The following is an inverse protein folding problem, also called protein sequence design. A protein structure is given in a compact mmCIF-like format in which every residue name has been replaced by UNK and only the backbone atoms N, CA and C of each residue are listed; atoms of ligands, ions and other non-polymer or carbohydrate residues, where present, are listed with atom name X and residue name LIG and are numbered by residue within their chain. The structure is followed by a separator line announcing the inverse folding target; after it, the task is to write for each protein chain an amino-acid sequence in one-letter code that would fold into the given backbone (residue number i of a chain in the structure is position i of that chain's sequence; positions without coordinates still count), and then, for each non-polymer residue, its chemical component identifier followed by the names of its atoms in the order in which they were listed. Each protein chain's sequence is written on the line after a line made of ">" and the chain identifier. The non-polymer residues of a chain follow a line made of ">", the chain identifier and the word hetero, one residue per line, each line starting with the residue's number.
data_IF_317143791151
#
_entry.id   IF_317143791151
#
_cell.length_a   1.000
_cell.length_b   1.000
_cell.length_c   1.000
_cell.angle_alpha   90.00
_cell.angle_beta   90.00
_cell.angle_gamma   90.00
#
_symmetry.space_group_name_H-M   'P 1'
#
loop_
_entity.id
_entity.type
_entity.pdbx_description
1 polymer ?
#
# COMPACT_ATOMS: atom_id res chain seq x y z
N UNK A 1 -21.19 52.80 -49.96
CA UNK A 1 -20.25 51.75 -49.76
C UNK A 1 -19.49 51.50 -48.11
N UNK A 2 -19.39 52.39 -47.49
CA UNK A 2 -18.34 52.26 -46.26
C UNK A 2 -19.69 52.44 -45.13
N UNK A 3 -20.89 52.47 -44.91
CA UNK A 3 -22.01 52.39 -44.39
C UNK A 3 -22.84 50.91 -44.11
N UNK A 4 -22.43 50.26 -45.76
CA UNK A 4 -23.18 49.01 -45.84
C UNK A 4 -21.69 48.10 -45.20
N UNK A 5 -20.55 48.34 -45.72
CA UNK A 5 -19.80 47.68 -45.05
C UNK A 5 -19.63 47.55 -43.63
N UNK A 6 -19.53 48.85 -42.73
CA UNK A 6 -20.36 48.92 -41.46
C UNK A 6 -21.09 47.96 -40.84
N UNK A 7 -22.58 48.26 -41.42
CA UNK A 7 -23.53 47.33 -41.29
C UNK A 7 -23.00 45.75 -41.31
N UNK A 8 -22.32 45.44 -42.44
CA UNK A 8 -22.20 44.23 -42.23
C UNK A 8 -21.11 43.44 -41.49
N UNK A 9 -20.25 44.23 -41.32
CA UNK A 9 -19.47 44.02 -40.00
C UNK A 9 -19.74 43.69 -38.77
N UNK A 10 -20.70 44.77 -38.42
CA UNK A 10 -21.83 44.89 -36.97
C UNK A 10 -22.63 43.27 -36.76
N UNK A 11 -23.09 43.18 -38.39
CA UNK A 11 -24.27 41.67 -38.34
C UNK A 11 -23.54 40.48 -38.28
N UNK A 12 -22.36 40.63 -38.87
CA UNK A 12 -21.21 39.91 -38.53
C UNK A 12 -20.98 39.15 -37.36
N UNK A 13 -20.78 40.56 -36.43
CA UNK A 13 -20.09 40.41 -35.21
C UNK A 13 -21.43 40.39 -34.12
N UNK A 14 -22.58 40.61 -34.12
CA UNK A 14 -23.54 40.32 -33.39
C UNK A 14 -24.28 38.73 -33.58
N UNK A 15 -24.02 38.40 -34.97
CA UNK A 15 -24.49 36.81 -35.11
C UNK A 15 -23.31 36.29 -34.47
N UNK A 16 -21.94 36.02 -34.59
CA UNK A 16 -21.16 35.14 -34.36
C UNK A 16 -21.49 35.11 -32.67
N UNK A 17 -21.48 36.73 -31.69
CA UNK A 17 -21.58 36.69 -30.19
C UNK A 17 -22.43 36.05 -29.93
N UNK A 18 -23.58 35.73 -30.76
CA UNK A 18 -25.20 35.38 -30.65
C UNK A 18 -25.29 34.10 -30.23
N UNK A 19 -24.40 33.43 -31.64
CA UNK A 19 -24.13 32.20 -31.49
C UNK A 19 -22.81 31.59 -30.79
N UNK A 20 -21.68 32.31 -30.44
CA UNK A 20 -21.19 31.91 -29.68
C UNK A 20 -22.00 31.73 -27.86
N UNK A 21 -22.44 32.94 -27.12
CA UNK A 21 -23.05 32.75 -26.29
C UNK A 21 -24.22 31.88 -26.28
N UNK A 22 -24.83 31.63 -27.14
CA UNK A 22 -25.85 30.26 -27.04
C UNK A 22 -25.41 29.37 -26.89
N UNK A 23 -24.45 29.07 -27.89
CA UNK A 23 -23.65 27.70 -27.59
C UNK A 23 -22.86 27.32 -25.84
N UNK A 24 -22.54 28.17 -25.36
CA UNK A 24 -21.78 28.38 -24.01
C UNK A 24 -23.16 28.15 -22.89
N UNK A 25 -24.54 28.83 -23.38
CA UNK A 25 -25.66 28.70 -22.74
C UNK A 25 -26.03 26.83 -22.69
N UNK A 26 -26.10 26.78 -23.96
CA UNK A 26 -26.58 25.30 -24.03
C UNK A 26 -25.50 23.98 -23.36
N UNK A 27 -24.32 24.74 -23.09
CA UNK A 27 -23.23 23.77 -22.86
C UNK A 27 -23.21 23.91 -21.50
N UNK A 28 -23.38 24.83 -20.58
CA UNK A 28 -23.68 25.44 -19.15
C UNK A 28 -25.29 24.93 -18.65
N UNK A 29 -26.09 24.86 -19.64
CA UNK A 29 -27.30 24.28 -19.43
C UNK A 29 -27.30 22.87 -19.12
N UNK A 30 -26.82 21.98 -19.99
CA UNK A 30 -26.30 20.30 -20.09
C UNK A 30 -25.42 20.08 -18.84
N UNK A 31 -24.35 20.77 -18.53
CA UNK A 31 -23.65 20.25 -17.44
C UNK A 31 -24.30 20.37 -15.84
N UNK A 32 -25.77 21.75 -15.73
CA UNK A 32 -26.13 21.98 -14.57
C UNK A 32 -27.64 20.41 -15.04
N UNK A 33 -28.03 20.23 -15.71
CA UNK A 33 -28.98 19.40 -16.61
C UNK A 33 -28.28 18.05 -15.21
N UNK A 34 -27.33 17.31 -16.31
CA UNK A 34 -26.46 16.35 -15.57
C UNK A 34 -25.86 16.49 -14.49
N UNK A 35 -26.06 17.16 -14.18
CA UNK A 35 -25.42 17.42 -12.18
C UNK A 35 -26.61 17.42 -11.71
N UNK A 36 -27.71 18.16 -12.15
CA UNK A 36 -28.88 17.85 -11.17
C UNK A 36 -29.49 16.14 -11.17
N UNK A 37 -29.87 15.66 -12.38
CA UNK A 37 -29.52 14.41 -12.52
C UNK A 37 -28.68 13.16 -11.59
N UNK A 38 -27.68 13.66 -11.62
CA UNK A 38 -26.76 13.14 -10.70
C UNK A 38 -27.00 13.02 -9.42
N UNK A 39 -27.55 14.22 -8.59
CA UNK A 39 -28.02 14.92 -7.55
C UNK A 39 -29.43 13.85 -7.04
N UNK A 40 -30.26 13.80 -7.95
CA UNK A 40 -31.44 12.93 -8.41
C UNK A 40 -30.98 11.42 -7.69
N UNK A 41 -30.51 11.61 -8.77
CA UNK A 41 -30.38 9.62 -8.96
C UNK A 41 -29.82 9.22 -7.50
N UNK A 42 -28.51 10.01 -7.38
CA UNK A 42 -28.10 9.45 -6.19
C UNK A 42 -28.92 9.68 -4.81
N UNK A 43 -29.75 10.73 -4.37
CA UNK A 43 -31.08 10.51 -3.88
C UNK A 43 -31.79 9.34 -3.84
N UNK A 44 -32.30 9.29 -5.42
CA UNK A 44 -33.39 8.22 -5.49
C UNK A 44 -32.66 6.35 -4.94
N UNK A 45 -31.34 6.44 -5.33
CA UNK A 45 -30.69 4.93 -5.01
C UNK A 45 -30.22 5.09 -3.31
N UNK A 46 -29.80 6.22 -2.69
CA UNK A 46 -29.84 6.39 -0.99
C UNK A 46 -31.19 6.08 -0.12
N UNK A 47 -32.48 6.60 -1.06
CA UNK A 47 -33.31 6.42 -0.49
C UNK A 47 -34.40 5.06 -0.79
N UNK A 48 -33.47 4.18 -2.02
CA UNK A 48 -34.20 2.61 -2.29
C UNK A 48 -32.82 2.17 -1.00
N UNK A 49 -31.96 2.36 -0.53
CA UNK A 49 -31.01 1.46 -0.19
C UNK A 49 -31.39 1.77 1.53
N UNK A 50 -32.08 2.78 1.69
CA UNK A 50 -32.91 2.83 3.35
C UNK A 50 -33.94 2.14 2.90
N UNK A 51 -35.06 2.34 2.43
CA UNK A 51 -36.56 1.70 2.52
C UNK A 51 -36.38 0.42 1.97
N UNK A 52 -35.64 -0.34 0.91
CA UNK A 52 -36.15 -1.30 0.52
C UNK A 52 -35.59 -2.56 1.13
N UNK A 53 -36.10 -3.51 1.82
CA UNK A 53 -35.66 -4.22 2.73
C UNK A 53 -35.91 -5.49 1.88
N UNK A 54 -34.58 -6.55 1.80
CA UNK A 54 -34.54 -8.03 1.39
C UNK A 54 -34.82 -8.79 2.37
N UNK A 55 -34.92 -10.33 1.96
CA UNK A 55 -35.29 -11.23 2.85
C UNK A 55 -33.82 -11.70 3.17
N UNK A 56 -33.27 -11.97 4.19
CA UNK A 56 -31.82 -12.16 4.57
C UNK A 56 -32.31 -13.72 5.35
N UNK A 57 -31.29 -14.78 5.45
CA UNK A 57 -31.02 -15.83 5.99
C UNK A 57 -29.67 -15.71 6.85
N UNK A 58 -29.88 -15.67 8.43
CA UNK A 58 -28.66 -15.89 9.03
C UNK A 58 -27.74 -17.11 8.77
N UNK A 59 -28.66 -18.44 8.58
CA UNK A 59 -27.93 -19.88 8.63
C UNK A 59 -28.42 -20.33 7.96
N UNK A 60 -27.84 -21.33 6.36
CA UNK A 60 -28.57 -22.30 5.76
C UNK A 60 -29.25 -23.49 6.63
N UNK A 61 -28.81 -23.24 8.04
CA UNK A 61 -29.54 -24.36 8.78
C UNK A 61 -30.85 -23.80 9.57
N UNK A 62 -31.08 -22.79 9.61
CA UNK A 62 -32.40 -22.15 10.31
C UNK A 62 -33.13 -22.04 9.40
N UNK A 63 -34.46 -22.18 9.96
CA UNK A 63 -36.38 -21.25 8.89
C UNK A 63 -36.68 -20.20 9.00
N UNK A 64 -35.95 -19.22 10.16
CA UNK A 64 -36.01 -17.80 10.16
C UNK A 64 -35.62 -16.92 9.22
N UNK A 65 -36.14 -16.22 8.65
CA UNK A 65 -35.72 -15.03 7.27
C UNK A 65 -36.64 -13.78 7.83
N UNK A 66 -34.83 -12.83 8.15
CA UNK A 66 -34.99 -11.45 8.53
C UNK A 66 -35.32 -10.82 7.49
N UNK A 67 -36.08 -9.72 7.47
CA UNK A 67 -35.99 -8.24 6.26
C UNK A 67 -34.82 -7.37 6.86
N UNK A 68 -33.84 -7.26 6.13
CA UNK A 68 -32.10 -6.20 6.41
C UNK A 68 -32.73 -5.12 4.98
N UNK A 69 -32.26 -4.36 5.63
CA UNK A 69 -31.72 -2.82 4.30
C UNK A 69 -30.60 -3.41 3.38
N UNK A 70 -30.80 -3.08 2.35
CA UNK A 70 -29.14 -2.75 1.63
C UNK A 70 -28.27 -2.51 2.29
N UNK A 71 -28.08 -1.29 2.74
CA UNK A 71 -27.07 -0.93 3.89
C UNK A 71 -26.74 -2.32 4.97
N UNK A 72 -27.46 -2.93 5.41
CA UNK A 72 -27.33 -3.75 6.68
C UNK A 72 -26.83 -4.72 5.52
N UNK A 73 -27.33 -5.39 4.08
CA UNK A 73 -26.31 -6.42 3.98
C UNK A 73 -25.17 -6.25 3.49
N UNK A 74 -24.97 -5.07 3.04
CA UNK A 74 -23.60 -4.38 2.49
C UNK A 74 -22.53 -4.52 3.70
N UNK A 75 -23.36 -4.16 4.52
CA UNK A 75 -22.40 -4.26 6.19
C UNK A 75 -21.77 -5.33 6.82
N UNK A 76 -23.19 -6.37 6.85
CA UNK A 76 -22.63 -7.85 7.22
C UNK A 76 -21.81 -8.91 5.91
N UNK A 77 -21.72 -8.17 4.84
CA UNK A 77 -20.68 -8.58 3.27
C UNK A 77 -19.72 -8.30 3.71
N UNK A 78 -19.44 -7.21 4.40
CA UNK A 78 -17.91 -6.74 4.54
C UNK A 78 -17.57 -6.90 5.78
N UNK A 79 -18.22 -7.12 7.27
CA UNK A 79 -17.97 -7.81 8.08
C UNK A 79 -17.41 -9.29 7.72
N UNK A 80 -18.24 -9.82 7.32
CA UNK A 80 -17.53 -11.38 6.97
C UNK A 80 -16.51 -11.28 6.07
N UNK A 81 -16.19 -10.33 5.25
CA UNK A 81 -14.96 -10.08 4.28
C UNK A 81 -13.77 -10.03 5.14
N UNK A 82 -14.21 -8.97 6.08
CA UNK A 82 -12.77 -8.72 7.24
C UNK A 82 -12.47 -10.17 7.82
N UNK A 83 -13.85 -10.61 8.45
CA UNK A 83 -13.46 -11.74 9.65
C UNK A 83 -13.32 -13.06 9.18
N UNK A 84 -12.79 -12.95 7.43
CA UNK A 84 -12.82 -14.32 6.32
C UNK A 84 -11.19 -14.28 7.50
N UNK A 85 -11.15 -15.77 7.83
CA UNK A 85 -9.83 -16.81 7.86
C UNK A 85 -8.96 -16.69 7.19
N UNK A 86 -7.71 -16.18 7.34
CA UNK A 86 -6.54 -16.06 6.47
C UNK A 86 -5.60 -16.97 6.96
N UNK A 87 -4.85 -17.53 6.04
CA UNK A 87 -3.03 -17.88 6.04
C UNK A 87 -2.49 -16.47 6.41
N UNK A 88 -1.14 -16.84 6.77
CA UNK A 88 0.05 -16.21 7.06
C UNK A 88 0.03 -15.11 5.73
N UNK A 89 -0.29 -15.43 4.20
CA UNK A 89 0.34 -14.76 3.35
C UNK A 89 -1.05 -13.86 2.75
N UNK A 90 -2.22 -14.11 3.63
CA UNK A 90 -3.52 -13.36 3.46
C UNK A 90 -4.63 -14.29 2.47
N UNK A 91 -3.77 -15.16 2.23
CA UNK A 91 -5.20 -16.13 0.98
C UNK A 91 -6.62 -16.90 2.08
N UNK A 92 -7.48 -16.49 1.55
CA UNK A 92 -8.46 -17.05 2.60
C UNK A 92 -8.60 -18.84 2.64
N UNK A 93 -8.82 -19.05 4.08
CA UNK A 93 -8.62 -20.34 4.00
C UNK A 93 -10.26 -20.83 4.69
N UNK A 94 -10.07 -22.43 5.20
CA UNK A 94 -11.38 -22.84 6.03
C UNK A 94 -11.53 -22.11 6.96
N UNK A 95 -12.51 -22.51 7.92
CA UNK A 95 -12.42 -21.67 9.10
C UNK A 95 -12.24 -22.97 10.13
N UNK A 96 -11.96 -23.86 9.61
CA UNK A 96 -11.77 -25.17 10.63
C UNK A 96 -9.88 -25.64 9.54
N UNK A 97 -9.33 -24.70 9.33
CA UNK A 97 -8.16 -25.07 8.66
C UNK A 97 -6.64 -24.74 9.65
N UNK A 98 -6.10 -25.93 9.69
CA UNK A 98 -4.85 -25.99 10.77
C UNK A 98 -3.71 -24.48 9.78
N UNK A 99 -4.05 -23.99 8.64
CA UNK A 99 -3.24 -23.22 8.17
C UNK A 99 -3.81 -21.61 8.65
N UNK A 100 -4.63 -21.64 9.39
CA UNK A 100 -5.30 -20.44 9.89
C UNK A 100 -4.65 -19.55 10.68
N UNK A 101 -4.01 -18.42 10.40
CA UNK A 101 -3.19 -17.16 11.00
C UNK A 101 -4.06 -15.62 11.69
N UNK A 102 -4.88 -15.84 11.18
CA UNK A 102 -5.77 -15.09 11.78
C UNK A 102 -6.67 -14.39 10.69
N UNK A 103 -7.53 -13.38 11.30
CA UNK A 103 -9.00 -12.54 10.30
C UNK A 103 -8.15 -11.98 9.30
N UNK A 104 -8.78 -11.57 7.83
CA UNK A 104 -7.75 -11.05 7.20
C UNK A 104 -8.55 -9.33 8.09
N UNK A 105 -9.03 -8.72 8.46
CA UNK A 105 -8.83 -7.93 9.43
C UNK A 105 -7.85 -7.60 10.59
N UNK A 106 -6.93 -8.83 11.08
CA UNK A 106 -5.55 -9.08 11.57
C UNK A 106 -4.41 -8.85 10.62
N UNK A 107 -4.91 -9.12 9.18
CA UNK A 107 -3.90 -9.37 8.61
C UNK A 107 -3.98 -7.52 7.58
N UNK A 108 -4.33 -7.12 7.39
CA UNK A 108 -5.03 -5.92 7.14
C UNK A 108 -4.34 -4.58 8.08
N UNK A 109 -4.87 -5.19 9.75
CA UNK A 109 -4.06 -4.09 10.36
C UNK A 109 -2.60 -4.54 10.82
N UNK A 110 -2.28 -5.45 10.31
CA UNK A 110 -0.66 -5.44 10.65
C UNK A 110 -0.24 -5.92 11.70
N UNK A 111 -1.23 -6.57 12.39
CA UNK A 111 -0.70 -8.26 13.38
C UNK A 111 0.29 -8.96 12.34
N UNK A 112 0.64 -9.17 11.05
CA UNK A 112 1.35 -9.17 10.34
C UNK A 112 2.23 -8.75 10.18
N UNK A 113 2.07 -7.49 9.46
CA UNK A 113 3.32 -6.36 9.24
C UNK A 113 4.09 -5.99 10.17
N UNK A 114 3.91 -6.03 11.56
CA UNK A 114 4.62 -5.82 12.55
C UNK A 114 5.21 -7.15 12.72
N UNK A 115 4.90 -8.00 12.35
CA UNK A 115 5.49 -9.45 12.68
C UNK A 115 6.67 -9.45 11.78
N UNK A 116 6.19 -9.54 10.43
CA UNK A 116 7.16 -9.55 9.17
C UNK A 116 8.49 -8.44 9.56
N UNK A 117 8.18 -7.06 9.77
CA UNK A 117 8.53 -6.29 10.49
C UNK A 117 10.05 -6.91 11.17
N UNK A 118 9.38 -7.04 12.51
CA UNK A 118 10.46 -7.70 13.52
C UNK A 118 11.20 -8.77 13.05
N UNK A 119 10.42 -9.38 12.31
CA UNK A 119 11.29 -10.73 11.77
C UNK A 119 12.35 -10.43 11.00
N UNK A 120 12.21 -9.44 10.13
CA UNK A 120 13.51 -8.73 9.19
C UNK A 120 14.57 -7.98 9.92
N UNK A 121 14.11 -7.25 11.28
CA UNK A 121 15.02 -6.57 12.09
C UNK A 121 15.92 -7.62 13.06
N UNK A 122 15.27 -8.52 13.57
CA UNK A 122 15.90 -10.00 14.04
C UNK A 122 17.05 -10.07 13.14
N UNK A 123 16.82 -10.77 11.38
CA UNK A 123 17.65 -11.34 11.04
C UNK A 123 18.69 -10.42 10.64
N UNK A 124 18.31 -8.97 10.78
CA UNK A 124 19.59 -8.00 10.15
C UNK A 124 20.56 -7.72 11.06
N UNK A 125 20.06 -7.63 12.59
CA UNK A 125 20.86 -7.50 13.78
C UNK A 125 21.55 -8.68 14.18
N UNK A 126 20.96 -9.80 13.85
CA UNK A 126 21.83 -11.13 13.76
C UNK A 126 22.86 -11.43 12.83
N UNK A 127 22.87 -10.56 11.31
CA UNK A 127 23.89 -10.40 10.33
C UNK A 127 24.93 -9.76 10.87
N UNK A 128 24.74 -8.38 11.27
CA UNK A 128 25.31 -7.11 11.76
C UNK A 128 26.51 -8.10 12.90
N UNK A 129 25.49 -8.90 13.73
CA UNK A 129 26.43 -9.14 15.31
C UNK A 129 27.61 -9.97 14.36
N UNK A 130 26.93 -11.36 13.68
CA UNK A 130 28.48 -12.23 12.74
C UNK A 130 28.92 -11.43 11.82
N UNK A 131 28.72 -10.33 11.32
CA UNK A 131 29.66 -9.68 10.99
C UNK A 131 30.69 -8.34 11.61
N UNK A 132 30.71 -8.27 12.30
CA UNK A 132 31.10 -7.61 13.70
C UNK A 132 32.11 -8.63 14.29
N UNK A 133 31.96 -9.60 14.53
CA UNK A 133 31.96 -11.10 15.26
C UNK A 133 33.42 -11.21 14.16
N UNK A 134 33.20 -11.23 13.10
CA UNK A 134 34.03 -11.99 12.09
C UNK A 134 35.03 -10.81 11.69
N UNK A 135 34.69 -9.70 11.87
CA UNK A 135 35.55 -8.52 11.89
C UNK A 135 36.83 -8.09 12.78
N UNK A 136 36.20 -8.45 13.66
CA UNK A 136 36.47 -7.99 15.03
C UNK A 136 37.66 -9.26 14.91
N UNK A 137 37.59 -10.93 15.46
CA UNK A 137 37.91 -11.91 15.05
C UNK A 137 39.18 -11.50 13.98
N UNK A 138 39.14 -11.50 12.93
CA UNK A 138 40.02 -10.97 11.31
C UNK A 138 41.01 -9.93 12.20
N UNK A 139 40.47 -8.56 12.58
CA UNK A 139 41.35 -7.85 12.82
C UNK A 139 42.37 -8.16 14.32
N UNK A 140 41.58 -9.13 15.20
CA UNK A 140 42.58 -9.26 16.45
C UNK A 140 43.94 -10.25 16.16
N UNK A 141 43.50 -10.59 15.00
CA UNK A 141 44.28 -12.37 14.48
C UNK A 141 45.05 -11.77 13.68
N UNK A 142 45.34 -10.79 12.77
CA UNK A 142 46.07 -9.66 12.19
C UNK A 142 46.77 -8.79 12.81
N UNK A 143 46.61 -8.44 13.43
CA UNK A 143 46.68 -7.49 14.86
C UNK A 143 48.20 -8.42 16.00
N UNK A 144 47.43 -9.88 16.59
CA UNK A 144 48.22 -10.48 17.36
C UNK A 144 49.45 -10.63 16.05
N UNK A 145 49.26 -11.49 14.87
CA UNK A 145 50.08 -11.57 14.49
C UNK A 145 51.27 -10.79 13.99
N UNK A 146 50.53 -9.61 13.76
CA UNK A 146 51.81 -8.46 13.73
C UNK A 146 52.68 -8.16 14.63
N UNK A 147 52.07 -8.38 15.99
CA UNK A 147 52.85 -8.89 17.00
C UNK A 147 53.53 -9.74 17.53
N UNK A 148 53.14 -11.00 17.42
CA UNK A 148 53.89 -12.23 17.04
C UNK A 148 55.15 -12.01 15.73
N UNK A 149 55.15 -11.31 15.14
CA UNK A 149 55.92 -11.37 13.63
C UNK A 149 56.70 -10.68 14.08
N UNK A 150 56.67 -9.24 14.81
CA UNK A 150 57.36 -8.05 15.23
C UNK A 150 58.28 -8.23 16.27
N UNK A 151 57.56 -9.33 17.53
CA UNK A 151 58.56 -9.91 18.62
C UNK A 151 59.51 -10.97 18.35
N UNK A 152 59.18 -11.42 17.45
CA UNK A 152 59.89 -12.73 16.67
C UNK A 152 61.35 -12.26 15.95
N UNK A 153 60.94 -11.13 15.11
CA UNK A 153 62.30 -10.59 14.43
C UNK A 153 62.61 -9.29 15.70
N UNK A 154 62.17 -8.91 16.48
CA UNK A 154 62.94 -8.12 17.28
C UNK A 154 63.87 -9.21 18.44
N UNK A 155 63.41 -10.27 18.41
CA UNK A 155 64.21 -11.45 19.44
C UNK A 155 64.92 -12.35 18.44
N UNK A 156 65.20 -12.18 17.57
CA UNK A 156 66.33 -12.83 16.20
C UNK A 156 67.26 -11.40 16.46
N UNK A 157 68.50 -12.11 17.06
CA UNK A 157 69.92 -11.56 17.05
C UNK A 157 70.25 -11.07 16.28
N UNK A 158 70.05 -10.92 14.95
CA UNK A 158 70.49 -10.94 13.79
C UNK A 158 72.04 -10.61 13.76
N UNK A 159 72.47 -10.04 14.59
CA UNK A 159 74.16 -10.32 15.23
C UNK A 159 74.77 -11.70 15.49
N UNK A 160 74.21 -12.30 15.85
CA UNK A 160 74.33 -13.98 16.08
C UNK A 160 74.28 -14.73 14.76
N UNK A 161 72.92 -14.52 13.93
CA UNK A 161 72.44 -15.26 12.57
C UNK A 161 73.40 -14.82 11.52
N UNK A 162 74.13 -13.69 11.34
CA UNK A 162 75.42 -13.16 10.52
C UNK A 162 76.62 -13.22 11.43
N UNK A 163 77.18 -13.65 12.08
CA UNK A 163 78.84 -13.81 12.69
C UNK A 163 78.96 -15.47 12.85
N UNK A 164 78.52 -16.30 11.76
CA UNK A 164 79.58 -17.20 11.39
C UNK A 164 79.68 -17.17 9.92
N UNK A 165 81.28 -16.84 9.69
CA UNK A 165 81.27 -16.88 8.24
C UNK A 165 82.21 -15.41 7.45
N UNK A 166 83.00 -15.05 8.69
CA UNK A 166 84.24 -14.43 8.46
C UNK A 166 85.54 -15.04 9.05
N UNK A 167 86.35 -15.78 8.29
CA UNK A 167 87.59 -16.15 9.27
C UNK A 167 88.40 -14.79 9.33
#
# INVERSE_FOLDING_TARGET
>A
LDSELRNEIKAHIVNNIKATVMDEIQDTAIEIAKSRVGLWVNQLLAQMMKDHKIPYKESNYGSEVKMITIEEMIGKQFEAALNQPVNKNGEPVGWDSYRKDGTRLDWLTGKLARKYADEQVQEFVKNIKRDIEYYTSEKVKEEMMKQLTSQLVSNIDFNKVFKEDDE
#
